data_IF_712247762217
#
_entry.id   IF_712247762217
#
_cell.length_a   1.000
_cell.length_b   1.000
_cell.length_c   1.000
_cell.angle_alpha   90.00
_cell.angle_beta   90.00
_cell.angle_gamma   90.00
#
_symmetry.space_group_name_H-M   'P 1'
#
loop_
_entity.id
_entity.type
_entity.pdbx_description
1 polymer ?
#
# COMPACT_ATOMS: atom_id res chain seq x y z
N UNK A 1 3.08 33.31 21.70
CA UNK A 1 3.37 33.29 20.40
C UNK A 1 2.49 32.30 19.53
N UNK A 2 1.64 32.57 18.76
CA UNK A 2 1.55 30.86 17.68
C UNK A 2 2.53 31.12 16.58
N UNK A 3 2.77 29.82 16.22
CA UNK A 3 3.98 29.75 15.27
C UNK A 3 3.17 29.74 13.89
N UNK A 4 3.06 30.10 12.70
CA UNK A 4 2.71 30.16 11.25
C UNK A 4 2.76 28.53 10.65
N UNK A 5 1.58 28.39 10.46
CA UNK A 5 1.35 26.86 9.65
C UNK A 5 2.36 26.88 8.74
N UNK A 6 2.91 27.81 7.86
CA UNK A 6 4.13 27.83 6.88
C UNK A 6 5.17 27.13 7.33
N UNK A 7 5.51 27.94 8.80
CA UNK A 7 6.96 27.85 9.59
C UNK A 7 6.68 26.01 9.94
N UNK A 8 5.92 25.67 10.51
CA UNK A 8 5.41 24.27 11.00
C UNK A 8 5.79 23.15 10.21
N UNK A 9 5.70 23.59 8.73
CA UNK A 9 5.38 22.33 7.71
C UNK A 9 7.15 22.45 7.53
N UNK A 10 8.04 23.55 7.34
CA UNK A 10 9.09 23.75 7.58
C UNK A 10 9.97 23.03 8.22
N UNK A 11 9.56 23.05 9.94
CA UNK A 11 10.74 22.79 10.28
C UNK A 11 10.32 21.53 10.45
N UNK A 12 9.15 21.13 10.58
CA UNK A 12 8.33 19.38 11.19
C UNK A 12 8.78 18.59 9.72
N UNK A 13 9.33 19.14 8.55
CA UNK A 13 9.16 18.19 7.40
C UNK A 13 10.22 17.20 7.91
N UNK A 14 9.73 15.88 7.46
CA UNK A 14 10.27 14.57 7.14
C UNK A 14 11.85 14.54 6.13
N UNK A 15 13.28 14.38 6.67
CA UNK A 15 14.44 14.95 5.74
C UNK A 15 14.67 13.82 4.49
N UNK A 16 12.92 13.44 4.21
CA UNK A 16 13.78 12.58 3.24
C UNK A 16 14.88 12.42 1.84
N UNK A 17 15.02 13.46 1.15
CA UNK A 17 15.84 13.94 0.52
C UNK A 17 17.37 13.41 1.27
N UNK A 18 17.51 13.76 2.16
CA UNK A 18 18.70 13.52 3.07
C UNK A 18 19.12 12.08 3.06
N UNK A 19 17.76 11.44 4.01
CA UNK A 19 18.34 9.62 3.76
C UNK A 19 18.36 9.41 2.65
N UNK A 20 17.40 9.73 1.74
CA UNK A 20 17.96 8.73 0.64
C UNK A 20 19.16 9.02 -0.24
N UNK A 21 19.93 10.26 -0.39
CA UNK A 21 21.07 10.63 -0.64
C UNK A 21 22.42 10.43 0.07
N UNK A 22 21.67 10.17 1.54
CA UNK A 22 22.56 9.22 2.47
C UNK A 22 23.04 7.61 2.35
N UNK A 23 22.27 7.33 2.14
CA UNK A 23 21.46 5.56 1.63
C UNK A 23 22.38 5.09 0.36
N UNK A 24 22.22 6.01 -0.61
CA UNK A 24 22.54 6.12 -2.05
C UNK A 24 24.32 6.23 -1.62
N UNK A 25 24.87 7.32 -1.17
CA UNK A 25 26.41 7.00 -0.56
C UNK A 25 26.91 5.79 -0.13
N UNK A 26 26.44 5.52 1.09
CA UNK A 26 26.56 4.61 1.87
C UNK A 26 26.58 2.66 0.77
N UNK A 27 25.82 2.87 0.00
CA UNK A 27 26.02 1.34 -0.84
C UNK A 27 26.81 1.66 -0.99
N UNK A 28 26.75 2.68 -2.10
CA UNK A 28 28.33 2.95 -3.11
C UNK A 28 29.62 2.56 -2.17
N UNK A 29 29.58 3.08 -1.53
CA UNK A 29 30.79 3.04 -0.35
C UNK A 29 31.35 1.36 0.35
N UNK A 30 29.81 1.00 0.50
CA UNK A 30 29.92 -0.64 0.97
C UNK A 30 29.95 -1.62 -0.48
N UNK A 31 30.12 -1.25 -1.58
CA UNK A 31 29.51 -2.09 -2.40
C UNK A 31 28.65 -2.78 -2.81
N UNK A 32 27.57 -2.12 -2.04
CA UNK A 32 25.95 -2.65 -1.99
C UNK A 32 25.05 -1.95 -3.03
N UNK A 33 24.59 -3.31 -4.35
CA UNK A 33 23.85 -2.39 -5.31
C UNK A 33 22.20 -1.28 -4.72
N UNK A 34 22.43 -0.29 -5.04
CA UNK A 34 21.10 0.70 -4.80
C UNK A 34 20.06 0.74 -5.62
N UNK A 35 18.91 -0.37 -5.37
CA UNK A 35 17.83 -0.40 -6.70
C UNK A 35 16.44 0.66 -6.02
N UNK A 36 16.33 1.56 -6.68
CA UNK A 36 15.30 2.21 -6.63
C UNK A 36 13.94 1.93 -7.03
N UNK A 37 13.39 1.86 -6.63
CA UNK A 37 11.59 1.10 -6.85
C UNK A 37 10.54 2.38 -6.70
N UNK A 38 9.60 2.03 -7.61
CA UNK A 38 8.36 3.14 -7.02
C UNK A 38 7.60 2.53 -6.20
N UNK A 39 7.12 3.41 -4.67
CA UNK A 39 6.89 3.21 -3.53
C UNK A 39 5.11 2.89 -3.62
N UNK A 40 4.26 3.32 -4.86
CA UNK A 40 2.88 3.33 -4.67
C UNK A 40 2.31 2.24 -4.44
N UNK A 41 1.41 2.22 -3.45
CA UNK A 41 0.46 1.38 -2.82
C UNK A 41 1.40 -0.04 -2.24
N UNK A 42 2.54 0.44 -1.70
CA UNK A 42 3.09 -0.72 -0.83
C UNK A 42 2.59 -0.98 0.29
N UNK A 43 2.00 -0.23 0.91
CA UNK A 43 1.34 -0.53 2.10
C UNK A 43 -0.11 -1.27 2.37
N UNK A 44 -0.47 -0.59 1.23
CA UNK A 44 -2.02 -1.53 0.83
C UNK A 44 -1.91 -2.60 0.11
N UNK A 45 -0.97 -3.05 -0.51
CA UNK A 45 -0.63 -4.55 -1.44
C UNK A 45 -0.10 -5.25 0.09
N UNK A 46 0.88 -4.70 0.33
CA UNK A 46 1.70 -5.34 1.70
C UNK A 46 0.69 -6.02 2.83
N UNK A 47 -0.15 -4.84 3.66
CA UNK A 47 -1.29 -4.52 4.29
C UNK A 47 -2.07 -6.68 3.57
N UNK A 48 -2.74 -6.10 2.46
CA UNK A 48 -4.02 -7.00 1.81
C UNK A 48 -3.34 -8.41 1.50
N UNK A 49 -2.04 -8.56 0.86
CA UNK A 49 -1.71 -9.84 0.51
C UNK A 49 -0.96 -10.75 1.42
N UNK A 50 0.07 -9.98 2.30
CA UNK A 50 1.36 -10.19 3.03
C UNK A 50 0.71 -10.37 4.15
N UNK A 51 0.24 -9.30 4.57
CA UNK A 51 0.07 -9.11 6.16
C UNK A 51 0.16 -10.36 6.80
N UNK A 52 -1.69 -10.53 6.45
CA UNK A 52 -2.06 -11.72 7.08
C UNK A 52 -1.29 -13.38 6.58
N UNK A 53 -0.70 -13.72 5.43
CA UNK A 53 -0.20 -14.68 5.16
C UNK A 53 0.83 -14.75 5.88
N UNK A 54 1.84 -14.11 6.28
CA UNK A 54 3.12 -14.34 6.96
C UNK A 54 2.74 -13.71 8.20
N UNK A 55 1.96 -13.43 8.99
CA UNK A 55 1.51 -12.64 10.57
C UNK A 55 2.59 -11.46 10.67
N UNK A 56 2.80 -10.85 9.70
CA UNK A 56 3.73 -9.56 9.86
C UNK A 56 3.42 -8.49 10.41
N UNK A 57 3.90 -7.52 10.82
CA UNK A 57 3.28 -5.91 10.76
C UNK A 57 3.29 -5.45 9.62
N UNK A 58 2.02 -4.37 9.92
CA UNK A 58 2.12 -3.11 8.39
C UNK A 58 3.53 -2.96 7.40
N UNK A 59 4.62 -2.77 8.67
CA UNK A 59 5.92 -2.00 8.10
C UNK A 59 6.94 -2.95 7.20
N UNK A 60 6.28 -4.31 7.82
CA UNK A 60 7.47 -5.41 7.58
C UNK A 60 6.55 -5.78 6.16
N UNK A 61 5.49 -5.82 5.98
CA UNK A 61 4.65 -6.11 4.71
C UNK A 61 4.90 -5.12 3.62
N UNK A 62 4.78 -4.03 3.99
CA UNK A 62 5.30 -3.31 3.17
C UNK A 62 6.71 -2.95 2.13
N UNK A 63 7.64 -2.90 3.51
CA UNK A 63 9.13 -3.30 3.22
C UNK A 63 9.14 -4.89 2.33
N UNK A 64 8.56 -5.81 2.41
CA UNK A 64 8.74 -6.61 1.58
C UNK A 64 8.26 -6.50 0.42
N UNK A 65 6.89 -5.88 0.19
CA UNK A 65 6.53 -5.34 -1.30
C UNK A 65 7.07 -4.78 -2.00
N UNK A 66 8.42 -3.50 -1.19
CA UNK A 66 9.50 -3.06 -1.90
C UNK A 66 10.65 -4.02 -2.35
N UNK A 67 10.82 -5.28 -1.50
CA UNK A 67 12.17 -5.56 -2.03
C UNK A 67 11.48 -6.68 -3.11
N UNK A 68 10.56 -6.98 -3.34
CA UNK A 68 9.58 -7.91 -4.37
C UNK A 68 9.39 -6.80 -5.84
N UNK A 69 9.19 -5.68 -5.48
CA UNK A 69 9.42 -5.01 -6.98
C UNK A 69 10.81 -4.63 -7.27
N UNK A 70 11.76 -4.50 -6.33
CA UNK A 70 13.42 -4.65 -6.46
C UNK A 70 13.83 -5.66 -7.56
N UNK A 71 13.06 -6.82 -6.89
CA UNK A 71 12.89 -8.21 -7.64
C UNK A 71 12.74 -8.33 -9.05
N UNK A 72 11.95 -7.15 -9.95
CA UNK A 72 11.15 -7.08 -10.76
C UNK A 72 9.87 -7.91 -10.79
N UNK A 73 9.28 -8.10 -9.44
CA UNK A 73 7.74 -8.75 -9.66
C UNK A 73 6.64 -7.87 -9.66
N UNK A 74 5.31 -8.08 -9.74
CA UNK A 74 4.41 -7.48 -10.21
C UNK A 74 3.35 -7.60 -9.00
N UNK A 75 2.98 -6.50 -8.36
CA UNK A 75 1.98 -7.13 -7.37
C UNK A 75 0.31 -7.52 -7.68
N UNK A 76 0.23 -8.65 -8.27
CA UNK A 76 -1.15 -8.70 -9.00
C UNK A 76 -2.04 -8.83 -7.14
N UNK A 77 -3.15 -8.53 -7.63
CA UNK A 77 -3.86 -8.35 -6.97
C UNK A 77 -4.64 -9.91 -6.98
N UNK A 78 -4.96 -10.44 -5.58
CA UNK A 78 -5.70 -12.02 -5.87
C UNK A 78 -7.22 -12.06 -5.80
N UNK A 79 -7.58 -12.86 -6.79
CA UNK A 79 -8.96 -13.19 -7.06
C UNK A 79 -10.18 -12.84 -6.31
N UNK A 80 -10.06 -13.31 -4.64
CA UNK A 80 -10.58 -12.99 -3.53
C UNK A 80 -10.75 -11.62 -3.43
N UNK A 81 -9.73 -10.58 -3.77
CA UNK A 81 -10.03 -9.15 -3.69
C UNK A 81 -11.04 -8.88 -4.58
N UNK A 82 -10.44 -9.10 -6.05
CA UNK A 82 -10.94 -8.79 -7.19
C UNK A 82 -12.75 -9.73 -6.79
N UNK A 83 -13.48 -10.03 -6.58
CA UNK A 83 -14.85 -10.65 -6.13
C UNK A 83 -15.34 -9.21 -5.43
N UNK A 84 -14.77 -8.45 -4.75
CA UNK A 84 -15.29 -7.51 -4.00
C UNK A 84 -15.78 -6.12 -4.84
N UNK A 85 -15.21 -6.29 -5.86
CA UNK A 85 -15.54 -5.30 -7.19
C UNK A 85 -16.95 -5.46 -7.46
N UNK A 86 -17.75 -3.87 -7.69
CA UNK A 86 -19.06 -4.12 -8.44
C UNK A 86 -18.65 -4.65 -10.24
N UNK A 87 -19.83 -5.16 -11.05
CA UNK A 87 -19.52 -5.40 -12.13
C UNK A 87 -19.24 -4.31 -12.89
N UNK A 88 -19.15 -3.19 -12.55
CA UNK A 88 -18.82 -1.64 -13.58
C UNK A 88 -17.44 -1.88 -13.84
N UNK A 89 -16.64 -1.56 -11.99
CA UNK A 89 -15.14 -1.74 -11.47
C UNK A 89 -14.83 -2.99 -11.92
N UNK A 90 -14.80 -3.90 -12.61
CA UNK A 90 -15.13 -5.23 -13.35
C UNK A 90 -14.77 -4.98 -14.79
N UNK A 91 -15.68 -4.02 -15.28
CA UNK A 91 -15.41 -3.74 -16.60
C UNK A 91 -14.25 -2.82 -17.20
N UNK A 92 -14.12 -2.24 -16.26
CA UNK A 92 -12.55 -1.26 -16.44
C UNK A 92 -11.31 -1.88 -16.26
N UNK A 93 -11.45 -2.94 -15.48
CA UNK A 93 -9.80 -3.77 -15.04
C UNK A 93 -9.13 -4.41 -15.99
N UNK A 94 -9.40 -4.43 -17.35
CA UNK A 94 -8.78 -4.48 -18.63
C UNK A 94 -7.51 -3.23 -18.93
N UNK A 95 -8.76 -2.43 -18.85
CA UNK A 95 -8.01 -0.92 -19.53
C UNK A 95 -7.08 -0.35 -18.54
N UNK A 96 -6.90 -0.78 -17.02
CA UNK A 96 -6.11 -0.26 -16.56
C UNK A 96 -4.76 -1.18 -15.90
N UNK A 97 -4.03 -0.10 -15.40
CA UNK A 97 -2.63 -0.29 -15.25
C UNK A 97 -2.76 -0.49 -14.04
N UNK A 98 -1.56 -1.03 -13.20
CA UNK A 98 -1.56 -1.92 -11.63
C UNK A 98 -1.93 -1.03 -10.60
N UNK A 99 -1.47 0.55 -10.69
CA UNK A 99 -1.90 1.58 -9.55
C UNK A 99 -3.46 1.85 -9.76
N UNK A 100 -3.56 1.75 -10.91
CA UNK A 100 -5.26 2.39 -11.09
C UNK A 100 -6.03 1.01 -10.56
N UNK A 101 -5.76 -0.17 -10.90
CA UNK A 101 -6.68 -1.22 -10.21
C UNK A 101 -6.45 -1.41 -8.32
N UNK A 102 -4.79 -1.00 -8.41
CA UNK A 102 -4.78 -1.48 -6.63
C UNK A 102 -5.39 0.03 -5.96
N UNK A 103 -5.73 1.09 -6.42
CA UNK A 103 -6.61 2.35 -6.42
C UNK A 103 -7.98 2.24 -5.87
N UNK A 104 -8.51 1.34 -7.00
CA UNK A 104 -9.54 1.09 -7.35
C UNK A 104 -10.17 0.03 -5.73
N UNK A 105 -9.41 -1.12 -5.73
CA UNK A 105 -9.74 -1.53 -4.80
C UNK A 105 -9.29 -1.29 -3.28
N UNK A 106 -8.55 0.02 -3.12
CA UNK A 106 -8.48 0.28 -1.64
C UNK A 106 -10.11 1.48 -1.67
N UNK A 107 -10.34 2.06 -2.66
CA UNK A 107 -11.11 3.17 -2.64
C UNK A 107 -12.73 1.85 -2.59
N UNK A 108 -12.99 1.06 -3.32
CA UNK A 108 -13.67 -0.11 -2.80
C UNK A 108 -13.80 -0.55 -1.00
N UNK A 109 -12.66 -1.09 -0.75
CA UNK A 109 -12.53 -1.60 0.68
C UNK A 109 -12.88 -0.57 1.83
N UNK A 110 -12.59 0.42 0.99
CA UNK A 110 -12.77 2.03 2.21
C UNK A 110 -14.10 2.34 2.10
N UNK A 111 -14.48 2.09 1.16
CA UNK A 111 -16.16 2.75 1.37
C UNK A 111 -17.11 1.44 1.96
N UNK A 112 -16.75 -0.06 1.57
CA UNK A 112 -17.49 -1.41 2.63
C UNK A 112 -16.76 -0.99 3.65
N UNK A 113 -16.06 -0.33 4.09
CA UNK A 113 -15.86 -0.63 6.00
C UNK A 113 -16.49 0.67 6.59
N UNK A 114 -15.95 2.31 5.80
CA UNK A 114 -17.02 3.06 6.19
C UNK A 114 -18.50 2.76 6.65
N UNK A 115 -18.88 1.93 5.75
CA UNK A 115 -20.19 1.61 6.04
C UNK A 115 -20.55 1.20 7.24
N UNK A 116 -19.75 0.24 7.87
CA UNK A 116 -19.31 -0.56 9.17
C UNK A 116 -18.88 0.49 10.23
N UNK A 117 -18.31 1.45 10.28
CA UNK A 117 -17.94 2.30 10.89
C UNK A 117 -16.42 2.05 11.45
N UNK A 118 -15.73 1.42 10.01
CA UNK A 118 -14.50 0.90 10.66
C UNK A 118 -13.34 1.63 9.96
N UNK A 119 -12.24 1.12 9.98
CA UNK A 119 -11.07 2.12 9.50
C UNK A 119 -10.39 1.13 8.21
N UNK A 120 -9.55 1.12 7.60
CA UNK A 120 -8.77 0.37 6.75
C UNK A 120 -7.60 -0.17 7.29
N UNK A 121 -7.47 0.41 8.60
CA UNK A 121 -6.36 -0.06 9.21
C UNK A 121 -6.81 -1.64 10.24
N UNK A 122 -7.95 -1.44 10.08
CA UNK A 122 -8.55 -2.33 10.61
C UNK A 122 -9.00 -4.01 9.95
N UNK A 123 -8.86 -3.33 9.00
CA UNK A 123 -9.00 -4.64 7.54
C UNK A 123 -9.03 -5.87 8.22
N UNK A 124 -7.67 -6.13 8.86
CA UNK A 124 -7.90 -8.03 9.58
C UNK A 124 -9.05 -8.08 10.34
N UNK A 125 -9.52 -7.66 11.13
CA UNK A 125 -11.02 -7.73 12.03
C UNK A 125 -11.96 -8.18 10.82
N UNK A 126 -12.27 -7.29 9.94
CA UNK A 126 -13.66 -7.45 9.14
C UNK A 126 -13.40 -8.13 7.99
N UNK A 127 -12.56 -8.25 7.37
CA UNK A 127 -12.48 -9.27 6.13
C UNK A 127 -13.76 -10.79 6.01
N UNK A 128 -13.38 -11.41 6.65
CA UNK A 128 -13.99 -12.61 6.91
C UNK A 128 -15.43 -11.84 6.70
N UNK A 129 -16.34 -11.08 7.50
CA UNK A 129 -17.82 -10.14 7.10
C UNK A 129 -17.68 -9.96 5.94
N UNK A 130 -16.56 -9.20 5.29
CA UNK A 130 -17.15 -8.48 3.91
C UNK A 130 -16.82 -9.65 2.71
N UNK A 131 -15.93 -10.70 3.00
CA UNK A 131 -16.18 -12.15 1.89
C UNK A 131 -17.06 -12.54 2.41
N UNK A 132 -17.97 -12.76 3.46
CA UNK A 132 -19.11 -13.58 3.78
C UNK A 132 -20.39 -12.63 2.90
N UNK A 133 -20.31 -11.46 2.90
CA UNK A 133 -21.62 -11.04 2.06
C UNK A 133 -21.44 -10.82 0.60
N UNK A 134 -20.12 -11.27 0.41
CA UNK A 134 -20.11 -11.47 -1.37
C UNK A 134 -20.54 -12.41 -1.59
N UNK A 135 -20.63 -13.44 -1.53
CA UNK A 135 -21.21 -14.66 -1.26
C UNK A 135 -22.48 -15.40 -0.87
N UNK A 136 -23.51 -14.44 -0.21
CA UNK A 136 -25.23 -13.97 -0.54
C UNK A 136 -25.30 -13.17 -1.75
#
# INVERSE_FOLDING_TARGET
>A
KSISAKFRRMSHSFCYRKILSTLERLCERYGVEFIKVKPAFTSISGRLKYQQKYRISVHESAALTIGRRGMGMKERIPKKLQDILTKQQTKSWKKQNEWARWSTVRKRITNILKKRKAKFHQWFHHKQHVYQTIKK
#
